data_IF_192372197689
#
_entry.id   IF_192372197689
#
_cell.length_a   1.000
_cell.length_b   1.000
_cell.length_c   1.000
_cell.angle_alpha   90.00
_cell.angle_beta   90.00
_cell.angle_gamma   90.00
#
_symmetry.space_group_name_H-M   'P 1'
#
loop_
_entity.id
_entity.type
_entity.pdbx_description
1 polymer ?
#
# COMPACT_ATOMS: atom_id res chain seq x y z
N UNK A 1 -1.46 35.91 10.15
CA UNK A 1 -0.82 35.40 11.51
C UNK A 1 -0.59 33.73 11.22
N UNK A 2 -1.15 33.26 10.00
CA UNK A 2 -1.20 31.61 9.89
C UNK A 2 0.19 31.15 9.53
N UNK A 3 1.26 31.72 8.66
CA UNK A 3 2.53 31.36 8.51
C UNK A 3 3.64 30.29 9.38
N UNK A 4 3.78 31.20 10.57
CA UNK A 4 4.12 31.15 11.66
C UNK A 4 3.48 29.48 12.37
N UNK A 5 2.92 29.41 12.19
CA UNK A 5 2.39 27.65 12.39
C UNK A 5 2.68 26.42 12.06
N UNK A 6 2.42 26.25 10.87
CA UNK A 6 2.80 25.56 9.38
C UNK A 6 4.55 25.38 9.22
N UNK A 7 5.32 26.42 9.52
CA UNK A 7 6.72 26.65 9.79
C UNK A 7 7.42 25.73 11.05
N UNK A 8 6.78 25.92 11.90
CA UNK A 8 6.76 25.18 13.15
C UNK A 8 6.35 23.35 13.29
N UNK A 9 5.53 23.53 12.74
CA UNK A 9 5.07 21.91 12.16
C UNK A 9 5.91 21.15 11.52
N UNK A 10 6.53 21.83 10.46
CA UNK A 10 7.42 21.06 9.65
C UNK A 10 9.14 20.74 10.36
N UNK A 11 9.23 22.22 10.86
CA UNK A 11 10.47 21.91 11.98
C UNK A 11 10.02 20.61 12.74
N UNK A 12 9.20 20.70 13.79
CA UNK A 12 8.64 19.81 14.61
C UNK A 12 8.65 18.11 14.09
N UNK A 13 8.15 17.75 12.61
CA UNK A 13 8.00 16.85 11.76
C UNK A 13 9.41 15.57 10.96
N UNK A 14 10.17 17.03 10.66
CA UNK A 14 11.65 17.07 10.63
C UNK A 14 12.52 16.43 11.63
N UNK A 15 12.24 17.32 13.32
CA UNK A 15 12.57 16.84 13.99
C UNK A 15 12.54 15.41 14.89
N UNK A 16 11.48 15.02 14.88
CA UNK A 16 10.66 13.43 15.24
C UNK A 16 11.21 12.63 14.20
N UNK A 17 11.04 13.11 12.79
CA UNK A 17 11.80 12.48 11.37
C UNK A 17 13.20 11.73 11.69
N UNK A 18 13.52 13.03 12.04
CA UNK A 18 15.67 12.75 12.03
C UNK A 18 15.65 11.81 13.37
N UNK A 19 14.95 12.08 14.77
CA UNK A 19 15.21 10.97 15.98
C UNK A 19 15.07 9.99 15.61
N UNK A 20 13.61 9.54 14.58
CA UNK A 20 13.14 8.31 14.44
C UNK A 20 14.30 7.74 13.32
N UNK A 21 14.94 7.91 12.75
CA UNK A 21 15.72 7.62 11.70
C UNK A 21 17.23 7.67 12.28
N UNK A 22 17.13 8.33 12.95
CA UNK A 22 18.75 8.07 14.03
C UNK A 22 18.19 6.80 14.84
N UNK A 23 17.19 6.44 15.75
CA UNK A 23 16.68 5.80 15.87
C UNK A 23 16.67 3.88 15.38
N UNK A 24 16.50 4.62 14.01
CA UNK A 24 16.78 3.06 13.00
C UNK A 24 17.86 2.90 12.85
N UNK A 25 18.79 3.63 12.55
CA UNK A 25 20.22 3.75 11.94
C UNK A 25 21.12 3.58 13.34
N UNK A 26 20.72 3.57 14.88
CA UNK A 26 21.17 3.00 15.47
C UNK A 26 21.00 1.47 16.03
N UNK A 27 20.09 1.11 15.71
CA UNK A 27 19.70 -0.10 15.39
C UNK A 27 20.56 -1.46 14.97
N UNK A 28 21.08 -0.85 14.02
CA UNK A 28 22.12 -1.76 13.45
C UNK A 28 23.57 -1.81 14.03
N UNK A 29 23.27 -1.11 14.94
CA UNK A 29 24.60 -1.46 16.18
C UNK A 29 24.20 -1.57 17.71
N UNK A 30 22.95 -2.19 17.67
CA UNK A 30 22.82 -2.49 19.38
C UNK A 30 22.93 -4.41 18.72
N UNK A 31 23.92 -4.91 19.91
CA UNK A 31 23.91 -6.20 19.94
C UNK A 31 22.30 -6.44 20.83
N UNK A 32 22.43 -5.76 21.84
CA UNK A 32 20.76 -6.01 22.83
C UNK A 32 19.60 -6.34 22.10
N UNK A 33 19.15 -6.40 21.24
CA UNK A 33 17.90 -6.14 20.75
C UNK A 33 17.91 -7.74 19.64
N UNK A 34 19.06 -7.84 19.04
CA UNK A 34 19.02 -9.47 18.94
C UNK A 34 19.72 -10.38 19.65
N UNK A 35 20.30 -10.32 20.54
CA UNK A 35 20.44 -10.93 21.73
C UNK A 35 18.55 -11.72 22.67
N UNK A 36 18.24 -10.32 22.48
CA UNK A 36 16.90 -10.27 23.59
C UNK A 36 15.76 -11.33 22.33
N UNK A 37 15.90 -11.08 21.10
CA UNK A 37 15.24 -11.99 20.47
C UNK A 37 15.63 -13.27 20.26
N UNK A 38 16.80 -13.18 20.19
CA UNK A 38 17.67 -14.94 19.87
C UNK A 38 17.62 -15.57 21.11
N UNK A 39 17.52 -14.95 22.03
CA UNK A 39 17.17 -15.32 23.63
C UNK A 39 15.53 -15.91 23.78
N UNK A 40 14.84 -15.23 23.54
CA UNK A 40 13.18 -15.35 23.40
C UNK A 40 12.90 -16.61 22.55
N UNK A 41 13.80 -16.62 21.54
CA UNK A 41 12.98 -17.73 20.62
C UNK A 41 13.84 -18.52 20.95
N UNK A 42 14.82 -18.76 21.60
CA UNK A 42 15.63 -20.30 22.02
C UNK A 42 14.93 -20.54 22.76
N UNK A 43 14.57 -19.34 24.16
CA UNK A 43 13.83 -20.02 25.66
C UNK A 43 12.01 -20.38 25.00
N UNK A 44 11.85 -19.78 24.21
CA UNK A 44 10.71 -20.45 23.73
C UNK A 44 10.59 -22.13 23.10
N UNK A 45 12.09 -21.98 21.96
CA UNK A 45 11.86 -23.65 21.19
C UNK A 45 12.66 -24.90 22.06
N UNK A 46 12.73 -24.50 23.45
CA UNK A 46 13.90 -24.99 24.51
C UNK A 46 12.64 -25.58 25.32
N UNK A 47 11.53 -24.59 25.63
CA UNK A 47 10.20 -25.47 26.35
C UNK A 47 9.20 -26.36 25.15
N UNK A 48 9.03 -25.65 23.89
CA UNK A 48 7.85 -26.05 22.98
C UNK A 48 8.88 -27.30 22.31
N UNK A 49 9.96 -27.13 22.07
CA UNK A 49 10.93 -28.44 21.28
C UNK A 49 10.64 -29.69 21.92
N UNK A 50 10.34 -29.83 22.81
CA UNK A 50 10.17 -31.72 22.90
C UNK A 50 8.67 -31.91 22.64
N UNK A 51 7.79 -31.26 22.70
CA UNK A 51 6.49 -31.52 22.31
C UNK A 51 5.94 -31.37 20.94
N UNK A 52 6.65 -30.69 20.24
CA UNK A 52 6.63 -29.92 18.44
C UNK A 52 7.77 -31.09 17.87
N UNK A 53 8.57 -31.20 18.44
CA UNK A 53 9.42 -32.79 17.64
C UNK A 53 8.49 -34.04 17.55
N UNK A 54 7.94 -34.49 18.81
CA UNK A 54 7.19 -35.73 19.06
C UNK A 54 5.87 -35.59 18.17
N UNK A 55 5.37 -34.33 17.96
CA UNK A 55 4.11 -34.57 17.11
C UNK A 55 4.55 -33.53 15.97
N UNK A 56 5.54 -33.46 15.35
CA UNK A 56 5.97 -33.45 13.69
C UNK A 56 6.91 -34.46 13.35
N UNK A 57 7.44 -35.30 14.44
CA UNK A 57 8.51 -36.08 13.66
C UNK A 57 9.71 -35.22 13.15
N UNK A 58 10.02 -35.54 14.35
CA UNK A 58 11.72 -34.04 14.52
C UNK A 58 12.80 -35.05 14.56
N UNK A 59 12.85 -36.20 15.30
CA UNK A 59 14.01 -37.12 16.40
C UNK A 59 15.57 -36.94 15.19
N UNK A 60 15.55 -36.24 13.77
CA UNK A 60 16.59 -35.98 13.12
C UNK A 60 16.93 -34.76 12.78
N UNK A 61 16.38 -33.66 13.17
CA UNK A 61 16.43 -32.44 12.72
C UNK A 61 17.06 -31.14 13.52
N UNK A 62 17.57 -29.85 12.53
CA UNK A 62 18.18 -29.18 12.92
C UNK A 62 16.99 -28.11 13.92
N UNK A 63 17.40 -27.63 15.13
CA UNK A 63 16.44 -26.66 15.47
C UNK A 63 15.41 -25.47 14.78
N UNK A 64 16.37 -24.83 14.18
CA UNK A 64 15.57 -24.59 12.78
C UNK A 64 14.68 -24.80 12.25
N UNK A 65 14.80 -25.85 11.70
CA UNK A 65 13.79 -26.74 10.49
C UNK A 65 12.55 -26.96 11.22
N UNK A 66 12.63 -27.16 12.65
CA UNK A 66 11.66 -27.63 13.88
C UNK A 66 10.32 -25.72 13.81
N UNK A 67 11.25 -25.04 13.72
CA UNK A 67 10.68 -23.73 13.75
C UNK A 67 9.64 -23.56 12.34
N UNK A 68 10.42 -23.91 11.00
CA UNK A 68 9.76 -23.48 9.71
C UNK A 68 8.48 -24.41 9.52
N UNK A 69 8.65 -25.60 10.22
CA UNK A 69 7.53 -26.65 9.96
C UNK A 69 6.53 -26.24 11.05
N UNK A 70 6.67 -25.58 12.29
CA UNK A 70 5.49 -25.08 12.85
C UNK A 70 4.82 -23.92 12.50
N UNK A 71 5.68 -23.16 11.51
CA UNK A 71 4.90 -22.34 10.28
C UNK A 71 4.25 -22.34 9.91
N UNK A 72 4.63 -23.54 8.88
CA UNK A 72 3.64 -24.10 7.96
C UNK A 72 2.82 -24.77 8.70
N UNK A 73 2.59 -25.73 9.29
CA UNK A 73 1.59 -26.16 10.08
C UNK A 73 0.63 -25.09 10.25
N UNK A 74 0.80 -24.17 10.73
CA UNK A 74 0.03 -23.05 11.23
C UNK A 74 -0.86 -22.30 10.02
N UNK A 75 -0.42 -22.29 8.95
CA UNK A 75 -0.69 -21.51 7.59
C UNK A 75 -1.58 -22.93 7.31
N UNK A 76 -0.93 -23.95 6.91
CA UNK A 76 -1.89 -25.19 6.35
C UNK A 76 -3.12 -25.62 7.36
N UNK A 77 -2.84 -25.11 8.65
CA UNK A 77 -4.16 -25.19 9.90
C UNK A 77 -4.92 -24.43 9.53
N UNK A 78 -4.57 -23.02 9.28
CA UNK A 78 -5.60 -22.15 9.41
C UNK A 78 -6.24 -22.09 7.86
N UNK A 79 -5.41 -22.66 7.43
CA UNK A 79 -6.52 -22.30 5.50
C UNK A 79 -7.44 -23.86 5.49
N UNK A 80 -7.02 -25.01 5.86
CA UNK A 80 -7.74 -25.98 6.32
C UNK A 80 -9.30 -25.64 7.42
N UNK A 81 -8.96 -24.88 8.47
CA UNK A 81 -10.14 -24.82 9.33
C UNK A 81 -10.89 -23.29 8.61
N UNK A 82 -10.40 -22.88 8.26
CA UNK A 82 -11.42 -22.03 6.97
C UNK A 82 -12.40 -22.50 5.54
N UNK A 83 -11.54 -23.51 5.48
CA UNK A 83 -12.08 -23.81 3.92
C UNK A 83 -13.13 -25.24 4.82
N UNK A 84 -12.93 -25.85 6.13
CA UNK A 84 -14.19 -26.85 6.46
C UNK A 84 -15.26 -25.83 7.06
N UNK A 85 -14.87 -24.39 7.55
CA UNK A 85 -16.09 -23.53 7.65
C UNK A 85 -17.02 -23.27 6.69
N UNK A 86 -16.57 -23.95 5.31
CA UNK A 86 -17.46 -23.19 4.56
C UNK A 86 -18.74 -24.53 3.92
N UNK A 87 -18.19 -25.62 4.11
CA UNK A 87 -18.78 -27.00 4.26
C UNK A 87 -20.02 -27.41 5.44
N UNK A 88 -21.27 -27.40 4.60
CA UNK A 88 -22.51 -27.51 5.96
C UNK A 88 -22.27 -28.59 6.91
N UNK A 89 -22.22 -29.62 6.11
CA UNK A 89 -21.55 -30.87 7.35
C UNK A 89 -20.70 -30.66 8.51
N UNK A 90 -19.49 -29.46 8.04
CA UNK A 90 -18.29 -29.19 9.13
C UNK A 90 -18.92 -27.61 10.08
N UNK A 91 -19.81 -27.10 9.30
CA UNK A 91 -20.64 -25.88 9.98
C UNK A 91 -21.26 -26.04 11.05
N UNK A 92 -21.84 -27.05 11.23
CA UNK A 92 -22.69 -27.56 11.95
C UNK A 92 -22.24 -28.46 13.15
N UNK A 93 -21.19 -29.07 13.21
CA UNK A 93 -20.93 -29.88 14.15
C UNK A 93 -18.67 -28.93 14.19
N UNK A 94 -18.66 -27.86 15.36
CA UNK A 94 -17.79 -27.19 15.86
C UNK A 94 -16.14 -28.14 15.92
N UNK A 95 -16.36 -29.51 16.87
CA UNK A 95 -15.29 -30.16 17.08
C UNK A 95 -15.47 -31.24 16.15
N UNK A 96 -15.91 -31.76 15.02
CA UNK A 96 -15.63 -32.24 14.01
C UNK A 96 -14.48 -31.26 13.40
N UNK A 97 -14.88 -30.11 12.94
CA UNK A 97 -14.42 -29.01 12.15
C UNK A 97 -13.15 -29.12 12.78
N UNK A 98 -12.54 -29.16 14.19
CA UNK A 98 -11.58 -29.04 14.81
C UNK A 98 -10.72 -30.01 14.91
N UNK A 99 -11.00 -30.95 15.01
CA UNK A 99 -10.35 -32.48 15.12
C UNK A 99 -9.32 -32.79 13.73
N UNK A 100 -10.82 -32.27 12.80
CA UNK A 100 -10.36 -32.81 11.56
C UNK A 100 -9.22 -31.69 10.93
N UNK A 101 -9.46 -30.72 11.03
CA UNK A 101 -8.67 -29.03 11.12
C UNK A 101 -7.15 -29.39 12.12
N UNK A 102 -7.22 -30.02 12.41
CA UNK A 102 -5.60 -30.59 13.41
C UNK A 102 -5.33 -31.59 12.74
N UNK A 103 -5.87 -32.95 12.72
CA UNK A 103 -5.45 -34.22 11.89
C UNK A 103 -5.09 -34.18 10.72
N UNK A 104 -5.54 -33.31 9.93
CA UNK A 104 -5.04 -33.07 8.23
C UNK A 104 -3.25 -32.56 8.19
N UNK A 105 -3.34 -30.82 8.50
CA UNK A 105 -2.06 -30.37 8.86
C UNK A 105 -0.94 -31.30 9.45
N UNK A 106 -1.30 -31.66 10.28
CA UNK A 106 -0.35 -32.70 11.40
C UNK A 106 0.25 -33.99 10.55
N UNK A 107 -0.75 -34.61 9.72
CA UNK A 107 -0.19 -35.44 8.67
C UNK A 107 0.72 -35.11 7.33
N UNK A 108 -0.08 -33.66 7.25
CA UNK A 108 0.99 -33.00 5.78
C UNK A 108 2.12 -32.37 5.98
N UNK A 109 2.33 -32.29 7.39
CA UNK A 109 3.74 -31.83 7.40
C UNK A 109 4.61 -33.17 7.86
N UNK A 110 4.28 -33.93 9.27
CA UNK A 110 5.08 -35.01 9.47
C UNK A 110 5.57 -35.68 8.12
N UNK A 111 4.88 -35.63 6.88
CA UNK A 111 5.15 -36.49 5.69
C UNK A 111 5.52 -35.40 4.88
N UNK A 112 5.97 -34.56 4.78
CA UNK A 112 6.28 -33.42 4.47
C UNK A 112 8.22 -33.47 3.50
N UNK A 113 8.37 -33.94 2.62
CA UNK A 113 10.06 -33.97 2.28
C UNK A 113 10.51 -32.55 2.54
N UNK A 114 12.15 -32.58 3.25
CA UNK A 114 12.09 -31.05 3.32
C UNK A 114 12.52 -30.13 2.33
N UNK A 115 12.88 -31.05 0.87
CA UNK A 115 13.08 -30.28 0.05
C UNK A 115 12.11 -29.16 -0.50
N UNK A 116 10.61 -29.68 -0.08
CA UNK A 116 8.88 -29.01 -0.13
C UNK A 116 9.23 -27.75 0.46
N UNK A 117 9.72 -28.28 1.96
CA UNK A 117 9.51 -27.42 2.92
C UNK A 117 10.87 -25.96 2.74
N UNK A 118 11.89 -26.20 2.03
CA UNK A 118 12.50 -25.65 1.72
C UNK A 118 12.08 -24.17 0.47
N UNK A 119 11.50 -25.12 -0.72
CA UNK A 119 11.23 -23.98 -1.38
C UNK A 119 9.90 -23.55 -1.38
N UNK A 120 9.07 -23.80 -0.38
CA UNK A 120 7.81 -22.97 0.07
C UNK A 120 8.76 -21.96 0.54
N UNK A 121 9.64 -21.80 1.97
CA UNK A 121 10.31 -20.55 2.41
C UNK A 121 11.34 -19.87 1.53
N UNK A 122 11.90 -20.53 0.55
CA UNK A 122 12.84 -20.03 -0.34
C UNK A 122 11.60 -18.72 -0.74
N UNK A 123 9.94 -19.08 -1.42
CA UNK A 123 9.37 -18.14 -2.01
C UNK A 123 9.00 -17.11 -1.11
N UNK A 124 8.61 -17.49 0.29
CA UNK A 124 8.56 -16.46 1.29
C UNK A 124 9.30 -15.49 1.33
N UNK A 125 10.48 -16.14 1.73
CA UNK A 125 11.66 -14.68 1.81
C UNK A 125 11.99 -14.42 0.51
N UNK A 126 11.99 -14.52 -1.04
CA UNK A 126 11.67 -13.63 -1.89
C UNK A 126 10.69 -12.60 -1.70
N UNK A 127 9.33 -12.80 -1.32
CA UNK A 127 8.39 -12.53 -1.03
C UNK A 127 8.62 -11.15 -0.07
N UNK A 128 8.85 -11.36 0.88
CA UNK A 128 9.98 -10.77 2.37
C UNK A 128 10.72 -9.40 1.52
N UNK A 129 11.57 -9.62 0.76
CA UNK A 129 13.07 -9.33 0.33
C UNK A 129 11.73 -8.37 -0.76
N UNK A 130 11.02 -8.88 -1.45
CA UNK A 130 10.43 -7.86 -2.39
C UNK A 130 9.51 -7.13 -1.63
N UNK A 131 8.77 -7.06 -0.87
CA UNK A 131 7.98 -6.41 0.40
C UNK A 131 8.32 -5.57 0.75
N UNK A 132 9.71 -6.17 1.86
CA UNK A 132 10.79 -5.27 2.43
C UNK A 132 11.31 -3.60 1.40
N UNK A 133 11.99 -4.53 0.18
CA UNK A 133 12.11 -3.70 -0.64
C UNK A 133 11.31 -2.36 -1.52
N UNK A 134 10.18 -2.49 -1.82
CA UNK A 134 9.40 -2.01 -2.07
C UNK A 134 8.34 -1.15 -1.27
N UNK A 135 8.24 -1.71 0.19
CA UNK A 135 7.29 -0.81 1.16
C UNK A 135 7.76 0.88 1.40
N UNK A 136 9.20 0.96 1.59
CA UNK A 136 9.80 2.09 1.85
C UNK A 136 9.54 3.08 0.77
N UNK A 137 9.91 2.80 -0.59
CA UNK A 137 9.50 3.32 -1.73
C UNK A 137 7.69 3.97 -2.08
N UNK A 138 6.90 3.11 -1.75
CA UNK A 138 5.33 3.35 -1.63
C UNK A 138 5.30 4.42 -0.38
N UNK A 139 5.97 4.13 0.86
CA UNK A 139 5.50 4.82 1.63
C UNK A 139 5.72 6.24 1.53
N UNK A 140 7.03 6.13 0.99
CA UNK A 140 7.99 7.83 0.40
C UNK A 140 7.27 8.50 -0.69
N UNK A 141 7.10 7.59 -1.75
CA UNK A 141 5.94 8.33 -2.96
C UNK A 141 4.36 8.53 -2.50
N UNK A 142 3.91 8.32 -1.07
CA UNK A 142 2.84 8.25 -0.73
C UNK A 142 2.94 9.93 -0.28
N UNK A 143 3.94 10.42 0.37
CA UNK A 143 4.59 11.23 1.24
C UNK A 143 4.85 12.91 0.28
N UNK A 144 5.47 12.53 -0.95
CA UNK A 144 6.10 13.08 -2.04
C UNK A 144 4.69 13.35 -2.79
N UNK A 145 3.89 12.29 -3.05
CA UNK A 145 2.50 12.98 -3.85
C UNK A 145 1.42 13.80 -2.63
N UNK A 146 1.41 13.49 -1.05
CA UNK A 146 0.70 14.59 -0.42
C UNK A 146 1.10 15.92 -0.05
N UNK A 147 2.27 16.13 0.26
CA UNK A 147 3.35 16.98 0.88
C UNK A 147 3.83 18.09 -0.23
N UNK A 148 4.00 17.17 -1.13
CA UNK A 148 4.65 17.98 -2.27
C UNK A 148 3.66 18.38 -3.63
N UNK A 149 2.51 18.46 -3.22
CA UNK A 149 1.65 18.83 -4.45
C UNK A 149 1.70 19.84 -4.79
N UNK A 150 1.65 20.99 -4.12
CA UNK A 150 2.25 22.14 -3.94
C UNK A 150 3.44 23.22 -4.48
N UNK A 151 4.15 21.91 -4.83
CA UNK A 151 5.86 22.83 -4.49
C UNK A 151 6.65 21.62 -5.12
N UNK A 152 6.83 22.06 -6.88
CA UNK A 152 8.23 21.12 -7.04
C UNK A 152 9.27 21.29 -6.00
N UNK A 153 9.54 21.92 -5.60
CA UNK A 153 11.05 21.94 -4.67
C UNK A 153 11.00 20.99 -3.69
N UNK A 154 9.99 20.84 -3.09
CA UNK A 154 9.83 19.77 -2.08
C UNK A 154 9.73 18.58 -2.75
N UNK A 155 8.93 18.02 -3.65
CA UNK A 155 9.37 16.99 -4.57
C UNK A 155 10.65 16.51 -5.42
N UNK A 156 11.43 17.40 -5.41
CA UNK A 156 12.99 16.93 -5.79
C UNK A 156 13.83 16.75 -4.99
N UNK A 157 13.52 17.86 -3.51
CA UNK A 157 14.82 17.47 -2.21
C UNK A 157 14.42 16.32 -1.95
N UNK A 158 13.13 15.83 -2.05
CA UNK A 158 13.00 14.51 -1.26
C UNK A 158 13.43 13.59 -1.93
N UNK A 159 13.23 13.59 -3.37
CA UNK A 159 13.53 12.27 -4.33
C UNK A 159 15.25 12.18 -4.04
N UNK A 160 15.60 13.60 -3.49
CA UNK A 160 17.45 13.38 -3.76
C UNK A 160 17.83 13.32 -2.32
N UNK A 161 16.83 13.03 -0.92
CA UNK A 161 17.09 12.62 0.27
C UNK A 161 17.22 10.90 0.42
N UNK A 162 15.65 10.86 -1.16
CA UNK A 162 15.66 9.23 -1.17
C UNK A 162 16.74 8.61 -1.80
N UNK A 163 17.51 8.53 -2.47
CA UNK A 163 18.16 8.51 -3.00
C UNK A 163 19.58 8.46 -2.36
N UNK A 164 19.53 9.54 -1.90
CA UNK A 164 20.63 9.56 -0.64
C UNK A 164 20.48 8.25 0.60
N UNK A 165 19.54 8.48 0.15
CA UNK A 165 19.33 7.35 1.98
C UNK A 165 19.64 5.66 1.00
N UNK A 166 19.17 5.86 -0.41
CA UNK A 166 19.35 4.23 -0.75
C UNK A 166 20.70 3.85 -1.06
N UNK A 167 21.06 4.87 -1.69
CA UNK A 167 23.21 5.06 -1.62
C UNK A 167 23.81 4.80 -0.43
N UNK A 168 23.59 5.19 0.88
CA UNK A 168 24.00 4.88 1.96
C UNK A 168 23.51 3.59 2.62
N UNK A 169 22.33 2.93 2.09
CA UNK A 169 22.47 1.20 2.11
C UNK A 169 22.84 0.43 1.48
N UNK A 170 22.91 0.72 0.12
CA UNK A 170 23.52 0.05 -0.59
C UNK A 170 25.02 -0.01 -0.59
N UNK A 171 25.45 0.79 0.20
CA UNK A 171 27.24 1.06 0.37
C UNK A 171 27.05 -0.01 1.78
N UNK A 172 25.94 0.40 2.67
CA UNK A 172 26.28 -0.77 3.90
C UNK A 172 26.39 -2.01 3.73
N UNK A 173 25.68 -2.34 2.88
CA UNK A 173 25.42 -4.00 3.04
C UNK A 173 26.49 -5.01 2.15
N UNK A 174 27.00 -5.86 2.94
CA UNK A 174 27.82 -7.01 2.52
C UNK A 174 26.67 -8.06 1.58
N UNK A 175 26.05 -8.62 1.66
CA UNK A 175 25.15 -9.11 0.80
C UNK A 175 24.70 -8.87 -0.47
N UNK A 176 25.37 -9.32 -1.44
CA UNK A 176 25.45 -9.21 -2.78
C UNK A 176 23.80 -9.09 -3.16
N UNK A 177 22.94 -10.02 -3.09
CA UNK A 177 21.29 -9.83 -3.69
C UNK A 177 21.15 -8.61 -2.83
N UNK A 178 20.91 -8.11 -1.65
CA UNK A 178 20.29 -7.62 -1.16
C UNK A 178 20.98 -6.06 -1.73
N UNK A 179 22.26 -6.24 -1.84
CA UNK A 179 22.96 -5.00 -2.75
C UNK A 179 22.12 -4.74 -3.82
N UNK A 180 22.13 -5.64 -4.56
CA UNK A 180 21.45 -5.81 -6.39
C UNK A 180 20.22 -4.75 -6.36
N UNK A 181 19.56 -5.13 -5.45
CA UNK A 181 18.18 -4.64 -4.78
C UNK A 181 18.20 -2.81 -4.29
N UNK A 182 18.98 -2.78 -3.66
CA UNK A 182 19.02 -1.21 -3.45
C UNK A 182 19.32 0.00 -4.15
N UNK A 183 20.56 -0.91 -5.19
CA UNK A 183 21.22 -0.50 -6.63
C UNK A 183 20.04 0.06 -7.55
N UNK A 184 19.36 -1.17 -8.08
CA UNK A 184 18.04 -0.55 -8.61
C UNK A 184 17.31 0.14 -8.09
N UNK A 185 17.06 0.13 -7.05
CA UNK A 185 16.12 1.32 -6.27
C UNK A 185 16.51 2.68 -6.33
N UNK A 186 17.82 2.62 -6.18
CA UNK A 186 18.08 3.94 -6.33
C UNK A 186 18.39 4.54 -7.83
N UNK A 187 18.69 3.66 -8.87
CA UNK A 187 18.39 3.70 -10.13
C UNK A 187 17.05 4.21 -10.79
N UNK A 188 15.87 3.46 -10.21
CA UNK A 188 14.48 3.97 -10.67
C UNK A 188 14.15 5.15 -10.10
N UNK A 189 14.74 5.69 -8.77
CA UNK A 189 14.72 6.96 -8.35
C UNK A 189 15.31 8.08 -8.56
N UNK A 190 16.23 7.91 -9.70
CA UNK A 190 16.71 8.86 -10.36
C UNK A 190 16.18 9.16 -11.51
N UNK A 191 15.82 7.62 -12.21
CA UNK A 191 14.85 7.79 -13.08
C UNK A 191 13.29 8.64 -12.86
N UNK A 192 13.18 8.20 -12.04
CA UNK A 192 11.75 9.09 -11.28
C UNK A 192 12.08 10.55 -10.94
N UNK A 193 13.42 11.08 -10.43
CA UNK A 193 13.29 11.89 -9.89
C UNK A 193 13.22 13.13 -11.87
N UNK A 194 14.26 12.59 -12.54
CA UNK A 194 14.25 12.89 -13.93
C UNK A 194 12.30 13.47 -14.51
N UNK A 195 11.84 12.42 -14.54
CA UNK A 195 10.51 12.11 -15.25
C UNK A 195 9.54 12.66 -14.09
N UNK A 196 9.79 13.58 -13.40
CA UNK A 196 8.74 13.90 -11.82
C UNK A 196 8.08 15.34 -12.75
N UNK A 197 8.75 15.55 -13.26
CA UNK A 197 7.49 16.83 -13.75
C UNK A 197 6.50 16.36 -15.15
N UNK A 198 7.07 15.28 -15.62
CA UNK A 198 5.85 14.62 -17.00
C UNK A 198 4.95 14.16 -16.04
N UNK A 199 5.56 12.88 -15.20
CA UNK A 199 4.70 12.68 -14.24
C UNK A 199 3.12 13.47 -13.71
N UNK A 200 4.07 14.65 -13.03
CA UNK A 200 3.22 15.23 -12.48
C UNK A 200 2.14 16.19 -13.55
N UNK A 201 2.64 16.83 -14.44
CA UNK A 201 1.58 16.95 -15.43
C UNK A 201 1.28 16.82 -16.29
N UNK A 202 0.89 14.99 -16.55
CA UNK A 202 0.23 14.03 -16.87
C UNK A 202 -0.89 13.95 -15.80
N UNK A 203 -1.06 13.89 -14.00
CA UNK A 203 -1.60 14.07 -13.07
C UNK A 203 -2.76 15.21 -13.28
N UNK A 204 -1.73 16.42 -13.28
CA UNK A 204 -2.52 17.62 -13.17
C UNK A 204 -3.58 17.84 -14.56
N UNK A 205 -3.19 17.42 -15.53
CA UNK A 205 -4.03 17.48 -16.52
C UNK A 205 -5.72 16.17 -16.83
N UNK A 206 -4.88 15.30 -16.15
CA UNK A 206 -6.08 14.15 -16.04
C UNK A 206 -7.27 14.67 -14.90
N UNK A 207 -6.76 15.74 -13.64
CA UNK A 207 -7.04 16.19 -13.05
C UNK A 207 -8.62 17.50 -13.03
N UNK A 208 -7.77 18.45 -14.11
CA UNK A 208 -8.53 19.31 -14.64
C UNK A 208 -9.21 18.76 -15.68
N UNK A 209 -8.86 17.73 -16.21
CA UNK A 209 -10.37 17.00 -17.58
C UNK A 209 -11.65 16.36 -16.34
N UNK A 210 -10.90 16.07 -15.31
CA UNK A 210 -12.23 15.00 -14.52
C UNK A 210 -12.87 16.53 -14.14
N UNK A 211 -12.57 17.73 -13.48
CA UNK A 211 -12.88 19.21 -13.30
C UNK A 211 -13.74 20.08 -14.13
N UNK A 212 -13.19 19.64 -15.55
CA UNK A 212 -14.15 20.31 -16.75
C UNK A 212 -15.08 19.67 -17.05
N UNK A 213 -14.77 18.49 -16.52
CA UNK A 213 -16.01 17.63 -17.00
C UNK A 213 -17.02 18.29 -16.00
N UNK A 214 -17.08 17.69 -14.85
CA UNK A 214 -17.94 18.28 -13.51
C UNK A 214 -18.10 19.80 -13.85
N UNK A 215 -17.43 20.68 -14.05
CA UNK A 215 -18.14 22.10 -14.63
C UNK A 215 -18.80 21.77 -15.14
N UNK A 216 -18.71 21.07 -16.89
CA UNK A 216 -19.57 21.50 -17.67
C UNK A 216 -20.62 20.83 -17.84
N UNK A 217 -21.26 19.45 -17.02
CA UNK A 217 -22.03 19.27 -15.98
C UNK A 217 -23.03 20.17 -15.31
N UNK A 218 -22.60 21.04 -14.28
CA UNK A 218 -22.92 22.29 -13.42
C UNK A 218 -23.29 22.89 -14.20
N UNK A 219 -22.81 23.43 -15.37
CA UNK A 219 -23.09 24.87 -16.49
C UNK A 219 -24.66 23.97 -16.81
N UNK A 220 -24.39 22.94 -17.57
CA UNK A 220 -25.22 22.77 -18.33
C UNK A 220 -26.55 22.76 -17.45
N UNK A 221 -26.41 21.85 -16.22
CA UNK A 221 -27.67 22.31 -15.28
C UNK A 221 -28.11 23.43 -15.08
N UNK A 222 -27.22 24.15 -14.84
CA UNK A 222 -27.69 25.26 -14.85
C UNK A 222 -28.34 26.30 -15.81
N UNK A 223 -28.45 25.89 -17.28
CA UNK A 223 -29.08 26.30 -18.67
C UNK A 223 -30.25 25.55 -18.58
N UNK A 224 -30.50 24.85 -17.86
CA UNK A 224 -32.03 23.99 -18.08
C UNK A 224 -32.95 24.21 -17.42
N UNK A 225 -32.13 25.18 -15.76
CA UNK A 225 -32.91 25.23 -14.89
C UNK A 225 -33.29 26.88 -15.40
N UNK A 226 -32.53 27.66 -15.68
CA UNK A 226 -32.77 28.68 -16.41
C UNK A 226 -33.72 28.63 -17.89
N UNK A 227 -34.15 27.61 -18.78
CA UNK A 227 -34.85 27.74 -19.47
C UNK A 227 -36.29 27.14 -18.98
N UNK A 228 -36.39 26.31 -17.44
CA UNK A 228 -37.27 26.15 -17.34
C UNK A 228 -38.07 27.15 -16.40
N UNK A 229 -37.31 28.22 -15.60
CA UNK A 229 -37.86 29.09 -14.91
C UNK A 229 -38.19 30.37 -16.38
N UNK A 230 -37.88 30.58 -17.19
CA UNK A 230 -37.89 31.10 -18.75
C UNK A 230 -39.04 30.71 -19.23
N UNK A 231 -39.35 29.22 -19.48
CA UNK A 231 -40.62 28.64 -19.50
C UNK A 231 -42.01 29.18 -18.69
N UNK A 232 -41.62 28.89 -17.60
CA UNK A 232 -42.56 29.45 -16.42
C UNK A 232 -42.90 31.22 -16.63
N UNK A 233 -41.87 31.50 -16.47
CA UNK A 233 -42.09 33.19 -16.90
C UNK A 233 -42.84 33.47 -18.47
N UNK A 234 -42.80 32.80 -19.40
CA UNK A 234 -43.51 32.73 -20.59
C UNK A 234 -45.11 32.77 -20.34
N UNK A 235 -44.97 31.10 -19.65
CA UNK A 235 -46.92 30.87 -19.01
C UNK A 235 -47.36 31.72 -18.62
N UNK A 236 -47.15 32.57 -17.40
CA UNK A 236 -47.23 33.21 -16.33
C UNK A 236 -47.70 34.98 -16.69
N UNK A 237 -47.10 35.25 -18.52
CA UNK A 237 -47.25 36.39 -19.04
C UNK A 237 -46.65 37.43 -18.73
N UNK A 238 -45.18 37.15 -17.75
CA UNK A 238 -44.53 38.10 -17.30
C UNK A 238 -43.21 38.68 -18.81
N UNK A 239 -42.87 37.64 -19.32
CA UNK A 239 -41.90 37.70 -20.66
C UNK A 239 -43.01 37.60 -22.22
N UNK A 240 -43.17 38.38 -22.82
CA UNK A 240 -43.36 38.34 -24.28
C UNK A 240 -43.33 36.96 -24.82
N UNK A 241 -43.86 36.14 -25.56
CA UNK A 241 -43.64 34.74 -26.00
C UNK A 241 -42.41 34.56 -27.43
N UNK A 242 -42.49 35.67 -27.87
CA UNK A 242 -41.74 35.54 -28.85
C UNK A 242 -39.89 36.11 -28.27
N UNK A 243 -39.64 36.68 -27.06
CA UNK A 243 -38.85 36.75 -26.77
C UNK A 243 -38.15 35.63 -25.86
N UNK A 244 -39.02 35.21 -25.09
CA UNK A 244 -39.07 34.18 -24.36
C UNK A 244 -38.32 32.76 -25.14
N UNK A 245 -39.25 32.76 -26.54
CA UNK A 245 -38.92 31.23 -27.57
C UNK A 245 -37.22 31.70 -27.73
N UNK A 246 -37.15 32.93 -27.87
CA UNK A 246 -35.65 33.55 -28.84
C UNK A 246 -34.36 32.96 -28.06
N UNK A 247 -35.02 33.28 -26.20
CA UNK A 247 -33.78 33.47 -25.51
C UNK A 247 -33.45 31.59 -25.12
N UNK A 248 -34.53 30.33 -25.10
CA UNK A 248 -34.44 29.36 -24.64
C UNK A 248 -33.59 28.63 -25.75
N UNK A 249 -34.08 29.13 -27.31
CA UNK A 249 -33.31 28.79 -28.38
C UNK A 249 -32.00 28.83 -28.35
N UNK A 250 -31.51 29.97 -27.63
CA UNK A 250 -30.21 30.51 -28.00
C UNK A 250 -29.44 29.32 -26.74
N UNK A 251 -30.24 29.68 -25.34
CA UNK A 251 -30.06 28.33 -24.30
C UNK A 251 -29.37 26.71 -24.76
N UNK A 252 -30.52 26.55 -25.28
CA UNK A 252 -30.38 25.21 -26.17
C UNK A 252 -29.43 25.09 -27.22
N UNK A 253 -29.14 25.61 -28.20
CA UNK A 253 -27.72 25.49 -28.88
C UNK A 253 -26.39 26.26 -28.01
N UNK A 254 -26.48 26.90 -26.78
CA UNK A 254 -25.28 26.80 -26.03
C UNK A 254 -24.89 24.96 -25.53
N UNK A 255 -25.97 24.77 -24.86
CA UNK A 255 -25.98 23.19 -24.01
C UNK A 255 -25.88 22.08 -24.91
N UNK A 256 -26.33 22.24 -26.21
CA UNK A 256 -25.50 21.13 -27.78
C UNK A 256 -24.23 21.76 -27.88
N UNK A 257 -23.63 23.57 -27.90
CA UNK A 257 -22.81 23.13 -27.89
C UNK A 257 -21.34 22.87 -26.97
N UNK A 258 -22.25 22.90 -25.77
CA UNK A 258 -21.38 22.13 -24.71
C UNK A 258 -21.13 21.02 -24.61
N UNK A 259 -21.56 20.43 -25.00
CA UNK A 259 -22.20 18.74 -24.98
C UNK A 259 -21.00 18.03 -26.42
N UNK A 260 -21.31 19.13 -27.46
CA UNK A 260 -20.10 19.00 -28.41
C UNK A 260 -18.66 19.04 -28.83
N UNK A 261 -18.59 19.70 -27.83
CA UNK A 261 -17.27 20.72 -27.65
C UNK A 261 -16.49 20.31 -26.25
N UNK A 262 -16.80 19.45 -25.01
CA UNK A 262 -16.45 19.07 -23.53
C UNK A 262 -16.24 17.85 -23.09
#
# INVERSE_FOLDING_TARGET
MAGKSKFRLIGFVLAVGIIFASQLSSAYYLPPVREVIDSTIQAFIDVFEPVISVLLGGAQWSSSLLFERLLVFMIVLSIVYVTLGKIPMFAENAFVRWVVSLVIPLLSIRFMEPGWLLAIIIQYKVLSIALTSILPFIIYFFFIHNLGRDSGVVRKVGWILFMIVYLGLWASIEDELQSAVYFWTFVASLALLIFDGTIHHYFIKQQLSRAGVANKWQHIAQLRGEIDETQRAITAGHIPEAIGKSIIRKKQKHIEWLLKHG
#
